data_IF_462941101848
#
_entry.id   IF_462941101848
#
_cell.length_a   1.000
_cell.length_b   1.000
_cell.length_c   1.000
_cell.angle_alpha   90.00
_cell.angle_beta   90.00
_cell.angle_gamma   90.00
#
_symmetry.space_group_name_H-M   'P 1'
#
loop_
_entity.id
_entity.type
_entity.pdbx_description
1 polymer ?
#
# COMPACT_ATOMS: atom_id res chain seq x y z
N UNK A 1 7.93 -0.12 -13.83
CA UNK A 1 7.32 0.87 -12.27
C UNK A 1 9.01 0.74 -11.76
N UNK A 2 9.34 1.97 -11.68
CA UNK A 2 10.64 3.12 -11.17
C UNK A 2 9.75 3.72 -10.29
N UNK A 3 11.17 3.92 -9.44
CA UNK A 3 11.24 4.74 -8.46
C UNK A 3 11.38 6.75 -8.68
N UNK A 4 11.80 6.56 -9.85
CA UNK A 4 13.15 7.17 -10.55
C UNK A 4 12.71 7.53 -11.81
N UNK A 5 11.06 8.19 -12.15
CA UNK A 5 10.94 8.61 -12.95
C UNK A 5 11.53 9.77 -14.35
N UNK A 6 12.20 10.52 -13.08
CA UNK A 6 13.11 11.68 -13.71
C UNK A 6 14.21 10.92 -14.92
N UNK A 7 14.86 9.66 -14.54
CA UNK A 7 15.76 9.28 -15.26
C UNK A 7 15.23 8.38 -16.41
N UNK A 8 14.27 9.06 -16.75
CA UNK A 8 13.92 7.76 -17.68
C UNK A 8 13.79 8.48 -19.28
N UNK A 9 14.51 8.05 -20.78
CA UNK A 9 14.61 8.81 -21.17
C UNK A 9 12.95 9.39 -22.04
N UNK A 10 13.52 10.93 -22.30
CA UNK A 10 11.31 11.48 -22.73
C UNK A 10 11.23 10.70 -24.07
N UNK A 11 12.34 10.24 -25.09
CA UNK A 11 12.08 9.61 -26.30
C UNK A 11 11.25 8.53 -25.74
N UNK A 12 11.46 7.54 -24.59
CA UNK A 12 10.30 6.27 -24.07
C UNK A 12 8.67 6.85 -23.76
N UNK A 13 8.63 7.78 -23.25
CA UNK A 13 7.61 8.65 -22.71
C UNK A 13 6.34 9.65 -23.71
N UNK A 14 6.78 10.01 -24.85
CA UNK A 14 5.87 10.25 -25.74
C UNK A 14 4.87 9.26 -25.73
N UNK A 15 3.72 9.41 -26.84
CA UNK A 15 2.35 8.92 -27.16
C UNK A 15 2.59 7.95 -27.88
N UNK A 16 2.18 6.87 -28.10
CA UNK A 16 2.66 5.33 -28.83
C UNK A 16 3.44 4.61 -28.31
N UNK A 17 4.20 5.02 -26.81
CA UNK A 17 4.90 4.17 -25.82
C UNK A 17 4.53 3.91 -24.93
N UNK A 18 5.16 4.71 -23.98
CA UNK A 18 4.84 4.79 -22.63
C UNK A 18 3.97 5.75 -22.68
N UNK A 19 2.67 5.74 -23.43
CA UNK A 19 2.31 6.87 -23.03
C UNK A 19 1.29 7.32 -21.59
N UNK A 20 0.67 6.07 -20.76
CA UNK A 20 0.13 6.40 -19.40
C UNK A 20 1.21 6.16 -18.48
N UNK A 21 1.08 7.35 -17.84
CA UNK A 21 2.57 7.74 -16.68
C UNK A 21 0.89 7.39 -15.43
N UNK A 22 1.30 6.76 -14.56
CA UNK A 22 0.77 6.80 -12.98
C UNK A 22 1.19 6.46 -12.28
N UNK A 23 1.08 7.52 -11.36
CA UNK A 23 2.06 7.86 -9.72
C UNK A 23 1.38 7.23 -8.87
N UNK A 24 1.98 6.29 -8.28
CA UNK A 24 1.61 5.47 -7.28
C UNK A 24 1.94 5.86 -5.99
N UNK A 25 0.92 6.54 -5.39
CA UNK A 25 1.26 7.25 -3.88
C UNK A 25 1.38 6.36 -2.68
N UNK A 26 1.43 6.93 -1.39
CA UNK A 26 1.54 6.07 -0.44
C UNK A 26 -0.14 6.14 0.06
N UNK A 27 -0.79 4.95 0.73
CA UNK A 27 -1.95 4.63 1.06
C UNK A 27 -2.62 5.69 1.55
N UNK A 28 -3.58 6.50 2.23
CA UNK A 28 -4.53 7.19 2.57
C UNK A 28 -4.79 6.43 3.95
N UNK A 29 -5.34 6.95 5.12
CA UNK A 29 -6.30 5.68 6.10
C UNK A 29 -6.70 4.92 5.67
N UNK A 30 -8.01 5.36 4.98
CA UNK A 30 -9.15 4.03 4.13
C UNK A 30 -8.15 3.10 3.64
N UNK A 31 -7.02 3.32 2.74
CA UNK A 31 -6.19 2.46 2.21
C UNK A 31 -5.42 1.57 2.98
N UNK A 32 -4.76 2.18 4.21
CA UNK A 32 -3.76 1.34 5.31
C UNK A 32 -4.93 0.60 5.69
N UNK A 33 -6.31 0.77 6.17
CA UNK A 33 -7.18 0.06 6.76
C UNK A 33 -7.54 -1.05 6.10
N UNK A 34 -7.87 -0.74 4.68
CA UNK A 34 -8.24 -1.89 3.79
C UNK A 34 -6.62 -3.07 3.49
N UNK A 35 -5.30 -2.51 3.46
CA UNK A 35 -4.35 -3.29 3.21
C UNK A 35 -4.19 -4.33 4.19
N UNK A 36 -4.23 -3.38 5.76
CA UNK A 36 -4.72 -4.33 7.39
C UNK A 36 -5.47 -5.24 6.96
N UNK A 37 -6.63 -4.89 6.63
CA UNK A 37 -7.61 -5.88 6.88
C UNK A 37 -7.32 -7.15 5.73
N UNK A 38 -6.39 -7.11 4.55
CA UNK A 38 -6.37 -8.14 3.84
C UNK A 38 -5.60 -8.61 4.26
N UNK A 39 -4.57 -8.23 4.70
CA UNK A 39 -3.45 -9.25 5.38
C UNK A 39 -3.85 -9.79 6.55
N UNK A 40 -4.73 -9.33 7.16
CA UNK A 40 -5.33 -10.19 8.96
C UNK A 40 -6.58 -10.46 8.65
N UNK A 41 -7.12 -10.56 7.01
CA UNK A 41 -8.08 -11.51 6.91
C UNK A 41 -8.12 -13.25 7.56
N UNK A 42 -7.30 -13.70 6.69
CA UNK A 42 -6.36 -15.11 7.23
C UNK A 42 -6.63 -15.35 8.46
N UNK A 43 -5.61 -14.30 9.52
CA UNK A 43 -5.34 -14.55 10.83
C UNK A 43 -7.15 -14.67 11.61
N UNK A 44 -7.98 -13.82 10.96
CA UNK A 44 -9.04 -13.27 11.61
C UNK A 44 -9.89 -14.72 11.27
N UNK A 45 -9.73 -15.37 10.18
CA UNK A 45 -10.69 -16.88 9.75
C UNK A 45 -10.05 -17.73 10.65
N UNK A 46 -9.24 -17.89 10.93
CA UNK A 46 -8.49 -19.11 11.36
C UNK A 46 -8.77 -18.94 13.22
N UNK A 47 -9.47 -17.67 14.02
CA UNK A 47 -9.16 -17.12 15.55
C UNK A 47 -7.84 -17.39 15.56
N UNK A 48 -6.55 -16.78 15.28
CA UNK A 48 -5.38 -16.12 15.56
C UNK A 48 -4.90 -15.20 15.48
N UNK A 49 -6.51 -14.08 15.28
CA UNK A 49 -5.67 -12.77 15.32
C UNK A 49 -6.51 -12.55 17.34
N UNK A 50 -6.08 -11.76 17.92
CA UNK A 50 -6.35 -11.41 19.58
C UNK A 50 -7.58 -10.82 19.25
N UNK A 51 -8.71 -10.44 20.51
CA UNK A 51 -9.66 -9.70 20.20
C UNK A 51 -9.49 -8.41 20.61
N UNK A 52 -8.62 -8.11 21.04
CA UNK A 52 -7.75 -6.90 21.41
C UNK A 52 -7.18 -6.08 20.38
N UNK A 53 -7.05 -6.58 19.47
CA UNK A 53 -6.56 -5.46 18.56
C UNK A 53 -7.51 -5.02 17.32
N UNK A 54 -7.39 -3.84 17.66
CA UNK A 54 -8.11 -3.02 16.63
C UNK A 54 -7.34 -2.44 15.52
N UNK A 55 -7.56 -2.62 14.28
CA UNK A 55 -7.19 -2.53 12.88
C UNK A 55 -7.49 -1.02 12.36
N UNK A 56 -8.35 -0.25 12.94
CA UNK A 56 -9.00 1.25 12.79
C UNK A 56 -7.66 1.83 13.70
N UNK A 57 -7.64 1.67 14.83
CA UNK A 57 -6.66 2.28 15.61
C UNK A 57 -4.99 2.17 14.55
N UNK A 58 -4.27 1.08 14.93
CA UNK A 58 -3.09 0.75 13.69
C UNK A 58 -3.18 1.35 12.45
N UNK A 59 -4.59 1.89 11.57
CA UNK A 59 -4.99 2.11 10.59
C UNK A 59 -4.34 4.18 10.83
N UNK A 60 -4.96 4.73 12.10
CA UNK A 60 -4.49 5.68 12.02
C UNK A 60 -3.18 6.63 12.32
N UNK A 61 -2.61 5.59 13.52
CA UNK A 61 -0.83 5.55 13.89
C UNK A 61 -0.23 5.25 13.02
N UNK A 62 -0.21 4.19 11.70
CA UNK A 62 0.90 4.05 10.61
C UNK A 62 0.66 5.21 9.79
N UNK A 63 0.69 6.24 10.23
CA UNK A 63 0.75 7.24 9.19
C UNK A 63 2.00 7.10 8.29
N UNK A 64 2.07 7.43 6.90
CA UNK A 64 2.96 7.50 5.74
C UNK A 64 3.49 5.83 5.63
N UNK A 65 2.88 5.05 6.30
CA UNK A 65 3.83 3.20 5.74
C UNK A 65 2.76 3.03 4.17
N UNK A 66 3.78 2.63 3.74
CA UNK A 66 3.53 1.97 2.38
C UNK A 66 3.11 0.17 2.30
N UNK A 67 2.47 -0.25 1.19
CA UNK A 67 1.81 -1.49 1.63
C UNK A 67 3.06 -2.56 2.19
N UNK A 68 3.46 -2.45 2.24
CA UNK A 68 5.00 -3.59 2.38
C UNK A 68 5.56 -3.22 3.72
N UNK A 69 5.56 -1.90 4.37
CA UNK A 69 5.47 -1.32 5.53
C UNK A 69 4.44 -2.07 6.38
N UNK A 70 3.20 -1.97 5.77
CA UNK A 70 2.06 -2.32 6.24
C UNK A 70 1.86 -4.26 6.72
N UNK A 71 2.58 -4.48 5.20
CA UNK A 71 2.51 -6.05 4.90
C UNK A 71 3.69 -6.72 6.50
N UNK A 72 4.67 -6.21 6.64
CA UNK A 72 5.77 -6.35 7.96
C UNK A 72 5.10 -6.01 9.48
N UNK A 73 4.14 -5.24 9.38
CA UNK A 73 3.78 -5.44 10.96
C UNK A 73 2.87 -6.31 11.11
N UNK A 74 2.23 -6.98 10.35
CA UNK A 74 1.13 -8.29 10.79
C UNK A 74 2.40 -9.56 10.90
#
# INVERSE_FOLDING_TARGET
MTNRPDLIDEALLRSGRLEVKMKIGLPDEKGRLQILHIHTARMRGHQLLSADVDIKELATETKNFSGAELEGLV
#
